data_IF_328370545832
#
_entry.id   IF_328370545832
#
_cell.length_a   1.000
_cell.length_b   1.000
_cell.length_c   1.000
_cell.angle_alpha   90.00
_cell.angle_beta   90.00
_cell.angle_gamma   90.00
#
_symmetry.space_group_name_H-M   'P 1'
#
loop_
_entity.id
_entity.type
_entity.pdbx_description
1 polymer ?
#
# COMPACT_ATOMS: atom_id res chain seq x y z
N UNK A 1 -6.85 4.72 -2.92
CA UNK A 1 -6.10 4.14 -4.18
C UNK A 1 -5.21 3.87 -3.85
N UNK A 2 -4.06 3.65 -4.34
CA UNK A 2 -2.89 2.96 -4.50
C UNK A 2 -1.72 4.37 -4.69
N UNK A 3 -2.38 5.63 -4.46
CA UNK A 3 -1.89 6.94 -4.93
C UNK A 3 -1.41 7.61 -3.79
N UNK A 4 -1.41 7.17 -2.70
CA UNK A 4 -0.90 7.82 -0.80
C UNK A 4 0.65 8.07 -1.76
N UNK A 5 1.45 9.36 -1.98
CA UNK A 5 2.98 9.64 -1.95
C UNK A 5 3.03 11.10 -1.78
N UNK A 6 4.01 11.64 -1.52
CA UNK A 6 4.57 13.16 -0.99
C UNK A 6 5.49 13.17 -2.34
N UNK A 7 5.08 14.48 -3.17
CA UNK A 7 5.85 15.04 -4.32
C UNK A 7 6.87 16.22 -3.41
N UNK A 8 8.01 16.09 -4.19
CA UNK A 8 8.67 16.86 -3.78
C UNK A 8 9.11 17.75 -4.68
N UNK A 9 8.66 19.49 -4.63
CA UNK A 9 8.64 20.46 -5.86
C UNK A 9 9.76 21.69 -4.94
N UNK A 10 11.05 21.86 -5.78
CA UNK A 10 11.69 22.77 -5.65
C UNK A 10 12.35 22.76 -4.11
N UNK A 11 12.31 21.40 -3.45
CA UNK A 11 12.95 20.84 -2.07
C UNK A 11 11.59 21.13 -1.28
N UNK A 12 10.54 21.35 -1.12
CA UNK A 12 8.98 21.68 -0.59
C UNK A 12 8.34 20.34 -0.67
N UNK A 13 7.68 19.92 0.42
CA UNK A 13 6.53 18.78 0.04
C UNK A 13 5.36 19.68 -0.42
N UNK A 14 4.71 19.17 -1.59
CA UNK A 14 3.48 19.77 -2.21
C UNK A 14 2.29 19.69 -1.46
N UNK A 15 1.73 18.10 -1.17
CA UNK A 15 0.46 18.08 -0.03
C UNK A 15 1.12 18.67 0.94
N UNK A 16 -0.06 19.00 1.63
CA UNK A 16 -0.21 19.81 2.57
C UNK A 16 -1.23 19.29 3.66
N UNK A 17 -1.96 18.40 3.56
CA UNK A 17 -3.54 18.01 4.27
C UNK A 17 -3.38 16.82 3.65
N UNK A 18 -4.67 15.95 4.01
CA UNK A 18 -5.50 14.69 3.84
C UNK A 18 -6.39 14.95 2.70
N UNK A 19 -6.94 16.01 2.44
CA UNK A 19 -7.56 16.55 1.26
C UNK A 19 -6.08 15.86 -0.19
N UNK A 20 -5.58 16.07 -0.12
CA UNK A 20 -4.41 15.92 -1.10
C UNK A 20 -3.34 14.83 -1.40
N UNK A 21 -2.81 14.41 0.18
CA UNK A 21 -2.74 13.46 0.68
C UNK A 21 -3.58 12.18 0.23
N UNK A 22 -3.58 11.53 -0.51
CA UNK A 22 -4.54 10.50 -1.68
C UNK A 22 -4.31 9.12 -0.71
N UNK A 23 -4.72 8.90 0.80
CA UNK A 23 -4.41 7.96 1.38
C UNK A 23 -5.79 6.86 1.14
N UNK A 24 -5.51 5.74 1.53
CA UNK A 24 -6.81 4.86 1.28
C UNK A 24 -8.02 4.94 2.23
N UNK A 25 -9.20 5.22 1.53
CA UNK A 25 -10.14 5.56 2.48
C UNK A 25 -10.67 3.91 2.42
N UNK A 26 -12.13 4.17 3.02
CA UNK A 26 -12.95 2.69 3.06
C UNK A 26 -13.64 1.91 2.00
N UNK A 27 -13.79 3.16 0.68
CA UNK A 27 -14.17 2.53 -0.42
C UNK A 27 -12.79 1.59 -1.21
N UNK A 28 -11.62 1.88 -1.21
CA UNK A 28 -10.15 0.97 -1.56
C UNK A 28 -9.93 -0.36 -0.91
N UNK A 29 -10.87 -1.04 0.55
CA UNK A 29 -10.65 -2.04 0.91
C UNK A 29 -11.05 -2.72 -0.03
N UNK A 30 -10.51 -4.55 -0.27
CA UNK A 30 -11.30 -5.30 -0.97
C UNK A 30 -12.73 -5.81 -0.24
N UNK A 31 -13.90 -6.13 -0.91
CA UNK A 31 -15.04 -6.31 -0.39
C UNK A 31 -14.87 -7.55 0.70
N UNK A 32 -13.82 -8.43 0.16
CA UNK A 32 -13.39 -9.65 0.70
C UNK A 32 -12.47 -9.75 1.62
N UNK A 33 -12.07 -9.60 2.86
CA UNK A 33 -10.38 -9.79 3.46
C UNK A 33 -11.04 -10.92 4.32
N UNK A 34 -9.96 -12.02 4.10
CA UNK A 34 -9.89 -13.12 5.27
C UNK A 34 -8.70 -12.86 5.70
N UNK A 35 -8.69 -13.45 7.48
CA UNK A 35 -7.45 -13.15 8.19
C UNK A 35 -7.69 -14.29 9.17
N UNK A 36 -6.09 -15.02 8.66
CA UNK A 36 -5.76 -16.60 9.49
C UNK A 36 -4.28 -16.00 10.18
N UNK A 37 -5.16 -16.75 11.41
CA UNK A 37 -4.19 -16.99 12.66
C UNK A 37 -3.50 -18.26 12.61
N UNK A 38 -2.03 -18.26 12.50
CA UNK A 38 -1.12 -19.67 12.29
C UNK A 38 -0.80 -19.76 13.38
N UNK A 39 -1.15 -20.96 14.34
CA UNK A 39 -0.84 -21.60 15.79
C UNK A 39 0.43 -21.68 15.99
N UNK A 40 1.21 -20.75 17.17
CA UNK A 40 2.28 -21.43 17.43
C UNK A 40 2.06 -21.42 18.70
N UNK A 41 3.39 -22.55 19.47
CA UNK A 41 3.37 -22.46 20.99
C UNK A 41 4.64 -21.69 21.30
N UNK A 42 5.28 -20.88 20.33
CA UNK A 42 6.23 -19.78 20.83
C UNK A 42 6.25 -18.75 21.72
N UNK A 43 7.03 -18.01 22.23
CA UNK A 43 6.88 -16.60 22.87
C UNK A 43 6.11 -15.76 22.12
N UNK A 44 5.07 -15.17 22.53
CA UNK A 44 4.37 -13.89 22.29
C UNK A 44 5.28 -13.07 21.29
N UNK A 45 5.30 -12.74 20.22
CA UNK A 45 5.89 -11.48 19.72
C UNK A 45 4.93 -10.51 18.96
N UNK A 46 5.90 -9.56 18.18
CA UNK A 46 4.56 -8.59 17.46
C UNK A 46 4.36 -8.89 16.01
N UNK A 47 3.37 -8.68 15.83
CA UNK A 47 2.79 -8.91 14.91
C UNK A 47 2.28 -7.62 13.94
N UNK A 48 1.78 -6.40 14.31
CA UNK A 48 1.84 -5.11 14.28
C UNK A 48 2.50 -4.31 12.71
N UNK A 49 3.39 -4.72 12.33
CA UNK A 49 3.68 -4.22 11.27
C UNK A 49 3.51 -5.45 9.91
N UNK A 50 3.63 -6.60 10.47
CA UNK A 50 3.67 -7.82 9.41
C UNK A 50 3.04 -7.68 8.05
N UNK A 51 1.72 -7.11 8.39
CA UNK A 51 0.34 -6.87 7.11
C UNK A 51 1.01 -6.03 6.54
N UNK A 52 1.30 -4.89 7.09
CA UNK A 52 1.74 -3.89 6.41
C UNK A 52 2.56 -3.28 5.06
N UNK A 53 3.97 -4.22 5.13
CA UNK A 53 5.01 -4.45 3.84
C UNK A 53 4.24 -5.27 2.78
N UNK A 54 3.69 -6.54 3.24
CA UNK A 54 3.33 -7.54 2.78
C UNK A 54 2.18 -7.17 1.37
N UNK A 55 1.39 -6.14 2.56
CA UNK A 55 -0.12 -5.66 1.20
C UNK A 55 0.47 -4.80 0.60
N UNK A 56 1.41 -4.46 -0.16
CA UNK A 56 1.99 -3.71 -1.10
C UNK A 56 2.90 -4.29 -2.05
N UNK A 57 3.72 -5.22 -1.48
CA UNK A 57 4.31 -6.03 -2.52
C UNK A 57 3.28 -7.46 -3.12
N UNK A 58 2.31 -7.61 -2.13
CA UNK A 58 1.62 -8.73 -2.67
C UNK A 58 0.50 -7.91 -3.93
N UNK A 59 0.30 -7.11 -3.78
CA UNK A 59 -0.48 -6.16 -4.85
C UNK A 59 0.25 -5.94 -6.11
N UNK A 60 1.56 -5.21 -5.92
CA UNK A 60 2.55 -5.04 -6.89
C UNK A 60 2.62 -6.08 -7.99
N UNK A 61 2.59 -7.94 -7.05
CA UNK A 61 2.71 -8.57 -7.63
C UNK A 61 1.20 -9.36 -8.19
N UNK A 62 0.17 -9.05 -7.84
CA UNK A 62 -1.22 -9.10 -8.03
C UNK A 62 -1.53 -8.52 -9.91
N UNK A 63 -0.72 -7.26 -9.92
CA UNK A 63 -0.87 -6.18 -11.33
C UNK A 63 0.18 -6.79 -11.85
N UNK A 64 1.54 -7.23 -11.64
CA UNK A 64 2.34 -7.74 -12.76
C UNK A 64 1.41 -9.18 -13.00
N UNK A 65 1.28 -9.68 -12.75
CA UNK A 65 0.18 -11.11 -13.14
C UNK A 65 -0.88 -10.81 -13.98
N UNK A 66 -1.43 -9.56 -13.64
CA UNK A 66 -2.78 -9.04 -14.59
C UNK A 66 -2.60 -8.63 -15.59
N UNK A 67 -1.29 -7.81 -15.75
CA UNK A 67 -1.05 -6.86 -16.66
C UNK A 67 0.30 -7.26 -17.45
N UNK A 68 1.10 -8.04 -16.78
CA UNK A 68 2.33 -8.91 -17.76
C UNK A 68 3.64 -7.70 -17.52
N UNK A 69 3.14 -6.69 -16.35
CA UNK A 69 3.99 -5.82 -17.03
C UNK A 69 4.70 -5.29 -15.61
N UNK A 70 5.55 -5.76 -14.55
CA UNK A 70 5.96 -5.31 -13.55
C UNK A 70 5.89 -3.95 -12.74
N UNK A 71 5.33 -3.62 -11.89
CA UNK A 71 5.84 -1.60 -11.47
C UNK A 71 7.13 -2.24 -10.90
N UNK A 72 7.56 -1.20 -11.11
CA UNK A 72 9.14 -0.66 -10.33
C UNK A 72 9.51 0.65 -9.57
N UNK A 73 7.99 1.33 -9.61
CA UNK A 73 7.88 2.88 -8.01
C UNK A 73 6.59 2.49 -8.23
N UNK A 74 6.78 3.35 -6.66
CA UNK A 74 5.71 3.85 -6.04
C UNK A 74 5.33 4.95 -5.86
N UNK A 75 3.89 5.71 -6.01
CA UNK A 75 3.24 5.13 -5.62
C UNK A 75 2.46 4.44 -7.12
N UNK A 76 1.98 3.58 -7.34
CA UNK A 76 1.58 2.69 -8.07
C UNK A 76 0.68 3.20 -9.04
N UNK A 77 -0.69 3.85 -8.52
CA UNK A 77 -1.44 4.92 -9.52
C UNK A 77 -0.99 6.33 -9.06
N UNK A 78 0.15 6.87 -9.73
CA UNK A 78 0.14 8.18 -9.33
C UNK A 78 -0.46 9.31 -10.06
N UNK A 79 -1.10 9.68 -10.13
CA UNK A 79 -2.18 10.89 -11.23
C UNK A 79 -1.11 12.38 -10.92
N UNK A 80 0.21 12.64 -10.44
CA UNK A 80 0.91 13.63 -10.21
C UNK A 80 2.47 13.50 -11.16
N UNK A 81 2.55 12.28 -11.43
CA UNK A 81 3.82 11.77 -12.15
C UNK A 81 3.56 11.70 -13.93
#
# INVERSE_FOLDING_TARGET
>A
TLSAGLHIDAGAVREGSFADYRWLRMKHVPAQMQVHLVRSDDRVGGVGELGYPSAAAALANALARATGTLPTRFPLLDPGA
#
